data_IF_447627725453
#
_entry.id   IF_447627725453
#
_cell.length_a   1.000
_cell.length_b   1.000
_cell.length_c   1.000
_cell.angle_alpha   90.00
_cell.angle_beta   90.00
_cell.angle_gamma   90.00
#
_symmetry.space_group_name_H-M   'P 1'
#
loop_
_entity.id
_entity.type
_entity.pdbx_description
1 polymer ?
#
# COMPACT_ATOMS: atom_id res chain seq x y z
N UNK A 1 1.34 1.16 -11.96
CA UNK A 1 0.50 0.22 -11.51
C UNK A 1 -0.29 -0.83 -12.40
N UNK A 2 -0.06 -0.44 -14.04
CA UNK A 2 -0.15 -1.13 -15.04
C UNK A 2 0.51 -2.26 -14.77
N UNK A 3 2.07 -2.34 -14.87
CA UNK A 3 3.03 -3.48 -14.53
C UNK A 3 3.05 -4.47 -13.47
N UNK A 4 2.38 -3.51 -12.14
CA UNK A 4 1.75 -4.23 -11.16
C UNK A 4 0.35 -5.28 -11.00
N UNK A 5 -0.59 -4.85 -12.04
CA UNK A 5 -1.75 -5.47 -12.65
C UNK A 5 -1.66 -6.53 -13.38
N UNK A 6 -0.68 -6.11 -14.23
CA UNK A 6 -0.09 -7.35 -15.52
C UNK A 6 0.64 -8.51 -14.86
N UNK A 7 1.50 -8.12 -13.65
CA UNK A 7 1.95 -9.27 -13.02
C UNK A 7 1.50 -9.83 -11.76
N UNK A 8 0.04 -9.45 -11.74
CA UNK A 8 -0.51 -10.20 -10.62
C UNK A 8 -0.80 -11.51 -10.84
N UNK A 9 -0.85 -11.67 -9.50
CA UNK A 9 -1.32 -13.57 -9.52
C UNK A 9 -2.90 -13.91 -8.71
N UNK A 10 -3.51 -13.88 -9.01
CA UNK A 10 -5.25 -14.13 -8.39
C UNK A 10 -4.92 -15.41 -7.20
N UNK A 11 -5.60 -14.91 -6.15
CA UNK A 11 -5.66 -16.10 -5.75
C UNK A 11 -4.14 -16.52 -4.48
N UNK A 12 -3.47 -15.21 -4.77
CA UNK A 12 -2.23 -15.78 -4.50
C UNK A 12 -2.20 -14.18 -3.06
N UNK A 13 -2.30 -14.59 -1.96
CA UNK A 13 -2.44 -13.84 -0.83
C UNK A 13 -0.76 -12.93 -0.27
N UNK A 14 -0.04 -13.65 -0.07
CA UNK A 14 1.80 -13.63 -0.41
C UNK A 14 2.25 -12.99 -1.40
N UNK A 15 1.61 -13.50 -2.22
CA UNK A 15 2.50 -12.33 -3.98
C UNK A 15 1.82 -10.99 -3.32
N UNK A 16 0.52 -10.86 -3.58
CA UNK A 16 0.15 -9.54 -3.34
C UNK A 16 0.67 -8.76 -2.82
N UNK A 17 0.94 -9.27 -1.35
CA UNK A 17 1.21 -8.75 0.35
C UNK A 17 2.75 -7.89 -0.37
N UNK A 18 3.91 -8.61 -1.21
CA UNK A 18 4.93 -8.25 -1.43
C UNK A 18 5.05 -7.57 -2.56
N UNK A 19 4.23 -7.50 -3.53
CA UNK A 19 3.91 -6.65 -4.41
C UNK A 19 3.36 -5.46 -3.89
N UNK A 20 2.47 -5.17 -3.19
CA UNK A 20 2.42 -4.21 -2.41
C UNK A 20 3.68 -2.98 -1.47
N UNK A 21 3.94 -3.88 -1.08
CA UNK A 21 5.29 -3.52 -0.46
C UNK A 21 6.26 -3.00 -1.35
N UNK A 22 6.85 -3.55 -2.05
CA UNK A 22 7.18 -3.32 -3.35
C UNK A 22 6.90 -2.10 -4.16
N UNK A 23 5.74 -1.64 -4.32
CA UNK A 23 5.17 -0.57 -5.05
C UNK A 23 5.36 0.52 -4.22
N UNK A 24 5.00 0.61 -2.44
CA UNK A 24 5.13 1.49 -2.41
C UNK A 24 6.52 1.90 -1.70
N UNK A 25 7.27 1.04 -1.82
CA UNK A 25 8.54 1.42 -0.81
C UNK A 25 8.89 2.32 -2.82
N UNK A 26 8.87 1.55 -4.07
CA UNK A 26 9.39 2.24 -5.23
C UNK A 26 8.65 3.82 -5.48
N UNK A 27 7.53 3.86 -5.00
CA UNK A 27 7.20 5.03 -4.92
C UNK A 27 7.42 6.52 -4.23
N UNK A 28 7.88 5.69 -2.89
CA UNK A 28 8.72 6.37 -1.80
C UNK A 28 10.31 6.37 -2.11
N UNK A 29 10.78 6.16 -2.95
CA UNK A 29 12.42 6.10 -3.63
C UNK A 29 12.27 6.92 -4.63
N UNK A 30 11.24 6.91 -5.69
CA UNK A 30 11.15 7.64 -6.72
C UNK A 30 10.86 9.32 -6.75
N UNK A 31 9.88 9.21 -5.68
CA UNK A 31 9.20 10.41 -5.16
C UNK A 31 10.11 10.91 -3.77
N UNK A 32 11.14 10.32 -3.22
CA UNK A 32 11.54 11.14 -2.04
C UNK A 32 12.29 12.22 -2.30
N UNK A 33 13.05 12.37 -2.91
CA UNK A 33 13.94 14.17 -3.05
C UNK A 33 12.40 14.74 -3.20
N UNK A 34 11.69 14.84 -4.16
CA UNK A 34 10.40 15.93 -4.41
C UNK A 34 9.67 15.68 -2.90
N UNK A 35 9.70 14.93 -2.73
CA UNK A 35 8.72 14.84 -0.69
C UNK A 35 9.29 15.51 -0.11
N UNK A 36 10.48 15.22 -0.04
CA UNK A 36 11.40 16.05 1.21
C UNK A 36 11.96 17.22 1.22
N UNK A 37 11.97 17.78 -0.09
CA UNK A 37 12.27 19.21 -0.90
C UNK A 37 10.69 20.42 -0.74
N UNK A 38 9.75 19.41 -0.71
CA UNK A 38 8.50 20.15 -0.09
C UNK A 38 8.09 19.92 1.31
N UNK A 39 8.32 19.07 1.89
CA UNK A 39 8.73 19.69 3.90
C UNK A 39 9.38 20.50 3.79
N UNK A 40 11.04 21.13 3.02
CA UNK A 40 11.89 21.32 3.66
C UNK A 40 11.82 23.16 3.18
N UNK A 41 11.03 22.97 2.04
CA UNK A 41 10.19 24.25 1.79
C UNK A 41 9.22 25.00 2.53
N UNK A 42 9.19 24.59 3.47
CA UNK A 42 7.34 24.86 3.98
C UNK A 42 6.20 24.51 3.82
N UNK A 43 6.31 23.44 2.29
CA UNK A 43 5.25 23.04 1.97
C UNK A 43 4.43 21.56 2.53
N UNK A 44 4.55 21.51 4.08
CA UNK A 44 3.91 20.32 4.61
C UNK A 44 2.26 20.42 3.40
N UNK A 45 1.72 21.17 3.58
CA UNK A 45 0.06 21.43 2.77
C UNK A 45 -0.25 20.28 1.81
N UNK A 46 1.01 20.74 1.07
CA UNK A 46 1.12 19.89 -0.53
C UNK A 46 1.86 18.72 0.03
N UNK A 47 2.45 18.60 0.61
CA UNK A 47 2.94 17.20 0.74
C UNK A 47 1.65 15.73 1.63
N UNK A 48 1.10 16.55 2.82
CA UNK A 48 -0.09 15.86 2.80
C UNK A 48 -1.17 15.65 1.50
N UNK A 49 -1.52 16.49 1.03
CA UNK A 49 -1.88 16.22 0.04
C UNK A 49 -1.43 15.48 -1.28
N UNK A 50 -0.43 15.35 -1.08
CA UNK A 50 0.47 14.31 -2.53
C UNK A 50 0.28 12.83 -1.99
N UNK A 51 0.62 13.16 -0.34
CA UNK A 51 0.06 11.29 0.07
C UNK A 51 -1.26 11.16 0.00
N UNK A 52 -2.04 11.90 0.39
CA UNK A 52 -3.29 11.49 0.21
C UNK A 52 -3.77 11.19 -1.25
N UNK A 53 -3.36 11.40 -2.35
CA UNK A 53 -3.43 11.70 -3.37
C UNK A 53 -3.12 10.20 -3.75
N UNK A 54 -2.00 9.71 -3.79
CA UNK A 54 -1.08 8.57 -3.52
C UNK A 54 -1.96 7.47 -3.24
N UNK A 55 -2.48 7.69 -1.78
CA UNK A 55 -2.46 6.39 -0.92
C UNK A 55 -3.97 6.09 -1.58
N UNK A 56 -4.77 6.92 -2.02
CA UNK A 56 -6.22 7.11 -2.44
C UNK A 56 -6.28 5.95 -3.67
N UNK A 57 -4.93 6.36 -4.44
CA UNK A 57 -5.11 5.82 -5.96
C UNK A 57 -4.57 4.23 -6.16
N UNK A 58 -3.86 3.71 -4.88
CA UNK A 58 -3.20 2.52 -4.50
C UNK A 58 -4.17 1.65 -3.85
N UNK A 59 -4.99 1.81 -3.19
CA UNK A 59 -6.35 1.97 -2.11
C UNK A 59 -7.42 1.52 -3.45
N UNK A 60 -7.93 2.30 -3.96
CA UNK A 60 -8.83 2.21 -5.51
C UNK A 60 -7.91 1.12 -6.26
N UNK A 61 -6.74 1.04 -6.55
CA UNK A 61 -6.42 -0.34 -7.71
C UNK A 61 -6.38 -1.54 -6.77
N UNK A 62 -6.12 -1.13 -5.10
CA UNK A 62 -6.28 -2.79 -4.65
C UNK A 62 -7.43 -3.01 -4.45
N UNK A 63 -8.40 -2.17 -3.95
CA UNK A 63 -10.04 -2.50 -3.70
C UNK A 63 -10.52 -3.31 -5.02
N UNK A 64 -10.03 -2.81 -6.24
CA UNK A 64 -10.73 -3.27 -7.81
C UNK A 64 -10.13 -4.22 -8.09
N UNK A 65 -9.08 -4.87 -7.63
CA UNK A 65 -8.16 -6.35 -8.22
C UNK A 65 -8.10 -7.23 -7.30
N UNK A 66 -6.69 -6.83 -6.06
CA UNK A 66 -6.83 -8.61 -5.29
C UNK A 66 -8.07 -8.19 -4.47
N UNK A 67 -8.32 -7.28 -4.09
CA UNK A 67 -9.96 -7.37 -2.66
C UNK A 67 -10.72 -8.37 -2.93
N UNK A 68 -11.02 -7.66 -4.75
CA UNK A 68 -12.55 -8.37 -5.21
C UNK A 68 -12.13 -9.78 -5.53
N UNK A 69 -11.13 -10.35 -5.86
CA UNK A 69 -10.60 -11.80 -6.24
C UNK A 69 -10.12 -12.54 -4.84
N UNK A 70 -10.39 -12.15 -3.28
CA UNK A 70 -10.47 -12.11 -2.63
C UNK A 70 -11.62 -12.48 -1.83
N UNK A 71 -12.45 -11.33 -2.15
CA UNK A 71 -13.91 -11.94 -2.20
C UNK A 71 -14.99 -12.59 -2.62
N UNK A 72 -14.41 -12.78 -3.70
CA UNK A 72 -15.00 -13.60 -4.29
C UNK A 72 -14.45 -15.38 -4.36
N UNK A 73 -13.43 -15.45 -3.73
CA UNK A 73 -12.77 -16.34 -3.53
C UNK A 73 -12.95 -17.69 -1.56
N UNK A 74 -13.25 -16.37 -1.28
CA UNK A 74 -14.00 -16.76 -0.13
C UNK A 74 -15.01 -16.65 0.90
N UNK A 75 -15.82 -15.98 -0.49
CA UNK A 75 -17.44 -15.14 -0.05
C UNK A 75 -17.30 -14.21 0.72
N UNK A 76 -16.27 -13.71 1.58
CA UNK A 76 -16.74 -12.81 2.32
C UNK A 76 -16.74 -11.03 1.89
N UNK A 77 -17.77 -10.46 1.98
CA UNK A 77 -17.30 -9.14 1.88
C UNK A 77 -16.38 -8.64 2.81
N UNK A 78 -15.55 -7.38 2.18
CA UNK A 78 -15.30 -6.92 3.36
C UNK A 78 -15.76 -5.36 3.21
N UNK A 79 -15.97 -4.95 4.68
CA UNK A 79 -16.61 -3.73 4.71
C UNK A 79 -15.59 -2.43 4.80
N UNK A 80 -15.96 -1.11 4.55
CA UNK A 80 -15.28 -0.03 4.29
C UNK A 80 -13.73 -0.32 3.70
N UNK A 81 -14.17 -1.17 3.03
CA UNK A 81 -12.12 -1.44 2.00
C UNK A 81 -11.33 -0.49 1.41
N UNK A 82 -11.99 0.66 0.38
CA UNK A 82 -11.13 1.87 0.59
C UNK A 82 -10.54 2.43 1.75
N UNK A 83 -11.43 3.22 2.91
CA UNK A 83 -10.72 3.24 3.78
C UNK A 83 -9.75 2.27 4.78
N UNK A 84 -10.04 1.00 3.87
CA UNK A 84 -9.07 0.42 5.41
C UNK A 84 -7.58 0.47 4.72
N UNK A 85 -7.64 0.23 2.94
CA UNK A 85 -6.36 0.04 2.39
C UNK A 85 -5.94 1.40 2.46
N UNK A 86 -6.94 2.83 2.01
CA UNK A 86 -6.43 3.37 2.51
C UNK A 86 -5.27 4.11 3.59
N UNK A 87 -5.83 3.96 4.42
CA UNK A 87 -5.37 4.06 6.25
C UNK A 87 -4.11 3.25 6.49
N UNK A 88 -3.87 1.85 5.75
CA UNK A 88 -2.93 1.14 5.53
C UNK A 88 -1.67 1.28 4.73
N UNK A 89 -1.65 2.39 3.57
CA UNK A 89 -1.20 2.39 2.82
C UNK A 89 0.11 3.84 3.13
N UNK A 90 -1.09 4.53 3.80
CA UNK A 90 -0.71 5.79 4.49
C UNK A 90 0.19 5.66 5.55
N UNK A 91 -0.12 4.94 6.54
CA UNK A 91 0.59 4.29 7.39
C UNK A 91 2.18 2.87 6.90
N UNK A 92 1.97 2.79 6.12
CA UNK A 92 3.31 1.86 5.17
C UNK A 92 4.44 2.80 4.70
N UNK A 93 3.43 4.34 3.87
CA UNK A 93 4.57 5.40 3.71
C UNK A 93 4.98 5.60 4.67
N UNK A 94 4.76 6.69 5.62
CA UNK A 94 4.79 6.63 6.63
C UNK A 94 6.16 6.33 7.09
N UNK A 95 5.51 4.77 7.90
CA UNK A 95 6.48 3.75 8.19
C UNK A 95 8.36 3.67 7.51
N UNK A 96 8.21 3.68 6.04
CA UNK A 96 8.89 3.46 5.28
C UNK A 96 9.95 4.18 5.18
N UNK A 97 9.19 5.92 4.74
CA UNK A 97 10.10 7.44 4.75
C UNK A 97 11.16 7.52 6.16
N UNK A 98 10.20 7.08 7.44
CA UNK A 98 10.62 7.70 8.86
C UNK A 98 11.68 6.88 9.10
N UNK A 99 11.81 5.56 8.56
CA UNK A 99 12.59 4.49 8.95
C UNK A 99 13.28 3.57 7.40
N UNK A 100 13.88 4.20 6.55
CA UNK A 100 14.34 3.70 5.45
C UNK A 100 15.09 2.60 5.51
N UNK A 101 15.32 2.16 6.73
CA UNK A 101 16.14 1.31 6.82
C UNK A 101 15.26 -0.12 7.21
N UNK A 102 13.79 0.29 7.24
CA UNK A 102 13.00 -1.44 7.68
C UNK A 102 12.91 -1.86 6.96
N UNK A 103 13.00 -4.11 7.00
CA UNK A 103 12.78 -4.56 6.14
C UNK A 103 11.98 -5.13 5.61
N UNK A 104 12.00 -5.19 4.13
CA UNK A 104 10.27 -5.32 3.68
C UNK A 104 9.34 -6.82 4.28
N UNK A 105 10.07 -7.97 4.97
CA UNK A 105 9.80 -9.07 6.00
C UNK A 105 9.14 -8.23 6.79
N UNK A 106 9.46 -7.36 7.62
CA UNK A 106 8.46 -6.50 8.65
C UNK A 106 7.24 -5.57 8.13
N UNK A 107 7.70 -5.15 6.90
CA UNK A 107 6.40 -4.13 6.24
C UNK A 107 5.48 -5.09 6.12
N UNK A 108 5.83 -6.10 5.35
CA UNK A 108 4.72 -7.16 4.74
C UNK A 108 3.71 -7.96 6.11
N UNK A 109 4.75 -8.23 7.54
CA UNK A 109 3.95 -8.90 8.63
C UNK A 109 3.32 -7.92 9.05
N UNK A 110 3.63 -6.62 9.03
CA UNK A 110 2.59 -5.52 9.63
C UNK A 110 0.91 -5.84 8.74
N UNK A 111 1.54 -5.54 7.46
CA UNK A 111 -0.18 -5.63 6.84
C UNK A 111 -0.56 -6.98 6.53
N UNK A 112 0.37 -7.94 6.70
CA UNK A 112 -0.66 -8.94 7.19
C UNK A 112 -1.89 -9.38 8.70
N UNK A 113 -0.86 -8.66 9.37
CA UNK A 113 -1.64 -8.41 10.59
C UNK A 113 -2.17 -7.53 10.85
N UNK A 114 -2.62 -6.51 10.34
CA UNK A 114 -3.54 -5.72 10.27
C UNK A 114 -4.79 -6.02 9.29
N UNK A 115 -4.53 -6.53 8.53
CA UNK A 115 -5.44 -7.11 7.96
C UNK A 115 -6.22 -8.45 7.81
N UNK A 116 -5.64 -9.00 9.37
CA UNK A 116 -5.57 -10.54 9.43
C UNK A 116 -5.79 -11.14 8.30
N UNK A 117 -4.87 -11.44 7.60
CA UNK A 117 -4.68 -12.50 6.47
C UNK A 117 -4.03 -13.40 7.02
N UNK A 118 -3.02 -13.59 8.10
CA UNK A 118 -2.05 -14.76 8.17
C UNK A 118 -2.73 -16.29 8.06
N UNK A 119 -3.51 -16.20 8.37
CA UNK A 119 -4.51 -17.60 8.06
C UNK A 119 -4.49 -17.55 6.76
N UNK A 120 -4.64 -16.80 6.20
CA UNK A 120 -4.63 -17.06 4.09
C UNK A 120 -3.55 -17.15 3.36
N UNK A 121 -2.31 -17.44 4.18
CA UNK A 121 -0.80 -17.18 3.75
C UNK A 121 -0.39 -18.64 3.74
#
# INVERSE_FOLDING_TARGET
LEQWNANREVGNISKALDDVVRLTRSLITDEGPFSQRMIEDGNAGLYIKFIDRVADRIAEYICNSTVRDFEKLHGMPITNEHETFYTLIVGLISLIRLHPDIEDTVIRQVAAQTLHLNEYM
#
